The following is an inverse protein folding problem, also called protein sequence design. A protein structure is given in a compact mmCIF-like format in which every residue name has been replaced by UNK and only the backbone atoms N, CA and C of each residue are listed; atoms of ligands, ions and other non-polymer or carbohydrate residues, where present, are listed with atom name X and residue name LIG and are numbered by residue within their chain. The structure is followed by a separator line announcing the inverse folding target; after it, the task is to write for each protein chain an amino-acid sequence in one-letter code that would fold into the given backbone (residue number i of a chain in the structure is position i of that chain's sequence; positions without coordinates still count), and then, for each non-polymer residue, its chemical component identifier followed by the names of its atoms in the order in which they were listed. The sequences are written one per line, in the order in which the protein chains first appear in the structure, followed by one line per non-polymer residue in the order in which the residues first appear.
data_IF_608125739373
#
_entry.id   IF_608125739373
#
_cell.length_a   1.000
_cell.length_b   1.000
_cell.length_c   1.000
_cell.angle_alpha   90.00
_cell.angle_beta   90.00
_cell.angle_gamma   90.00
#
_symmetry.space_group_name_H-M   'P 1'
#
loop_
_entity.id
_entity.type
_entity.pdbx_description
1 polymer ?
#
# COMPACT_ATOMS: atom_id res chain seq x y z
N UNK A 1 -28.30 -14.02 0.87
CA UNK A 1 -26.54 -12.99 0.66
C UNK A 1 -25.77 -13.19 2.10
N UNK A 2 -25.04 -14.11 1.54
CA UNK A 2 -23.90 -14.20 3.16
C UNK A 2 -22.79 -13.17 3.34
N UNK A 3 -22.78 -12.92 4.76
CA UNK A 3 -21.90 -11.87 5.25
C UNK A 3 -20.88 -12.21 4.31
N UNK A 4 -19.97 -10.53 4.10
CA UNK A 4 -18.88 -10.89 3.63
C UNK A 4 -17.73 -11.63 4.91
N UNK A 5 -16.46 -11.95 4.32
CA UNK A 5 -15.99 -12.91 5.15
C UNK A 5 -15.59 -12.24 6.42
N UNK A 6 -14.82 -12.12 7.51
CA UNK A 6 -14.33 -11.61 8.64
C UNK A 6 -13.30 -10.56 7.88
N UNK A 7 -13.60 -9.04 7.39
CA UNK A 7 -12.89 -8.26 6.73
C UNK A 7 -11.56 -8.43 7.51
N UNK A 8 -10.37 -8.98 6.29
CA UNK A 8 -9.18 -9.08 6.52
C UNK A 8 -8.68 -7.60 6.76
N UNK A 9 -7.30 -7.45 7.19
CA UNK A 9 -6.49 -5.98 7.29
C UNK A 9 -5.85 -5.78 5.96
N UNK A 10 -5.56 -4.89 5.92
CA UNK A 10 -4.67 -4.29 4.47
C UNK A 10 -3.89 -3.97 5.60
N UNK A 11 -2.09 -4.20 5.50
CA UNK A 11 -1.08 -3.69 5.76
C UNK A 11 -0.19 -2.60 4.37
N UNK A 12 -0.09 -1.62 4.57
CA UNK A 12 0.85 -1.11 3.85
C UNK A 12 2.13 -0.88 4.29
N UNK A 13 3.42 -0.81 3.44
CA UNK A 13 4.52 -0.71 3.74
C UNK A 13 5.07 0.29 3.14
N UNK A 14 6.04 1.30 3.33
CA UNK A 14 6.39 2.09 2.64
C UNK A 14 8.54 1.83 2.96
N UNK A 15 9.03 1.40 2.01
CA UNK A 15 9.85 0.64 2.62
C UNK A 15 11.31 1.29 1.48
N UNK A 16 12.39 2.05 2.52
CA UNK A 16 13.03 3.16 1.75
C UNK A 16 14.04 2.12 1.05
N UNK A 17 14.68 2.14 -0.05
CA UNK A 17 15.90 1.52 -0.87
C UNK A 17 17.49 1.57 -1.42
N UNK A 18 18.03 1.38 -1.43
CA UNK A 18 18.87 1.66 -2.43
C UNK A 18 19.52 0.81 -3.71
N UNK A 19 20.04 1.35 -4.63
CA UNK A 19 20.65 0.88 -5.86
C UNK A 19 19.58 0.79 -7.05
N UNK A 20 20.27 -0.17 -7.58
CA UNK A 20 19.07 -0.35 -8.63
C UNK A 20 18.17 -1.51 -8.37
N UNK A 21 17.10 -1.72 -9.76
CA UNK A 21 16.24 -3.14 -9.44
C UNK A 21 16.79 -4.16 -9.20
N UNK A 22 18.15 -4.28 -9.69
CA UNK A 22 18.93 -5.55 -9.74
C UNK A 22 19.80 -6.12 -8.13
N UNK A 23 19.94 -4.88 -7.63
CA UNK A 23 20.49 -5.06 -6.04
C UNK A 23 19.42 -5.17 -5.04
N UNK A 24 17.88 -4.78 -5.15
CA UNK A 24 17.02 -4.81 -4.28
C UNK A 24 16.34 -6.30 -4.89
N UNK A 25 16.06 -6.56 -5.29
CA UNK A 25 14.87 -7.37 -6.27
C UNK A 25 15.19 -8.89 -5.21
N UNK A 26 16.48 -9.32 -5.38
CA UNK A 26 16.34 -11.30 -4.77
C UNK A 26 16.09 -11.41 -3.69
N UNK A 27 16.78 -9.73 -2.46
CA UNK A 27 16.38 -9.25 -1.05
C UNK A 27 14.83 -9.27 -0.89
N UNK A 28 14.47 -8.68 -1.76
CA UNK A 28 12.75 -8.53 -1.67
C UNK A 28 11.87 -9.62 -1.94
N UNK A 29 12.25 -10.52 -2.78
CA UNK A 29 12.06 -12.11 -3.24
C UNK A 29 12.15 -12.21 -2.16
N UNK A 30 13.14 -12.74 -1.18
CA UNK A 30 13.11 -13.83 -0.07
C UNK A 30 12.22 -13.12 0.98
N UNK A 31 11.93 -11.91 1.40
CA UNK A 31 11.00 -11.69 1.64
C UNK A 31 9.78 -11.81 1.88
N UNK A 32 9.13 -11.48 0.31
CA UNK A 32 8.23 -12.33 0.15
C UNK A 32 7.69 -13.48 -0.12
N UNK A 33 9.00 -14.44 -0.14
CA UNK A 33 8.86 -15.37 -0.24
C UNK A 33 8.09 -16.35 1.04
N UNK A 34 9.22 -15.75 2.29
CA UNK A 34 8.57 -15.82 3.42
C UNK A 34 6.95 -15.62 3.96
N UNK A 35 7.22 -14.19 3.84
CA UNK A 35 5.63 -13.61 4.04
C UNK A 35 4.57 -14.09 3.17
N UNK A 36 4.55 -14.65 1.95
CA UNK A 36 3.60 -15.85 1.32
C UNK A 36 3.13 -16.87 2.20
N UNK A 37 4.86 -17.51 2.92
CA UNK A 37 4.61 -18.48 3.98
C UNK A 37 3.71 -18.88 5.01
N UNK A 38 3.58 -17.75 5.40
CA UNK A 38 2.85 -17.89 6.92
C UNK A 38 1.33 -17.67 7.05
N UNK A 39 0.54 -18.78 7.99
CA UNK A 39 -0.74 -18.60 8.37
C UNK A 39 -0.86 -16.88 8.16
N UNK A 40 -1.90 -16.85 8.06
CA UNK A 40 -2.85 -15.63 8.34
C UNK A 40 -2.93 -14.62 6.45
N UNK A 41 -1.77 -15.44 6.23
CA UNK A 41 -1.33 -14.26 4.68
C UNK A 41 -2.65 -14.42 3.73
N UNK A 42 -3.20 -13.97 2.78
CA UNK A 42 -3.92 -13.76 1.98
C UNK A 42 -3.47 -13.21 0.64
N UNK A 43 -3.10 -12.29 0.45
CA UNK A 43 -2.43 -11.60 -0.56
C UNK A 43 -0.94 -10.66 -0.26
N UNK A 44 -0.23 -10.35 -1.36
CA UNK A 44 0.41 -9.33 -1.37
C UNK A 44 0.65 -8.44 -2.90
N UNK A 45 0.24 -7.10 -2.97
CA UNK A 45 1.02 -6.83 -4.35
C UNK A 45 2.40 -5.50 -3.38
N UNK A 46 2.88 -5.31 -4.70
CA UNK A 46 3.83 -4.27 -4.76
C UNK A 46 4.58 -3.79 -6.17
N UNK A 47 5.30 -2.63 -5.56
CA UNK A 47 5.89 -1.55 -7.05
C UNK A 47 6.82 -1.06 -6.49
N UNK A 48 7.69 -0.46 -7.22
CA UNK A 48 8.61 0.92 -6.45
C UNK A 48 7.67 2.11 -7.31
N UNK A 49 7.86 3.38 -6.26
CA UNK A 49 7.35 4.11 -7.12
C UNK A 49 7.89 4.69 -8.14
N UNK A 50 7.13 5.03 -9.44
CA UNK A 50 7.04 5.72 -10.09
C UNK A 50 8.29 7.39 -10.35
N UNK A 51 7.50 8.08 -9.13
CA UNK A 51 8.29 9.32 -9.10
C UNK A 51 9.83 8.93 -8.13
N UNK A 52 9.79 7.84 -7.49
CA UNK A 52 11.17 7.40 -6.80
C UNK A 52 11.35 6.23 -6.59
N UNK A 53 12.02 5.38 -7.50
CA UNK A 53 12.63 4.06 -7.45
C UNK A 53 13.16 3.30 -5.97
N UNK A 54 13.34 4.70 -5.73
CA UNK A 54 14.45 4.17 -4.50
C UNK A 54 13.64 3.70 -3.22
N UNK A 55 11.85 3.87 -3.45
CA UNK A 55 10.88 3.54 -2.25
C UNK A 55 9.95 2.29 -2.91
N UNK A 56 10.24 1.42 -2.22
CA UNK A 56 8.92 0.35 -2.49
C UNK A 56 7.90 0.45 -1.63
N UNK A 57 6.72 0.74 -2.27
CA UNK A 57 4.90 0.43 -1.96
C UNK A 57 4.89 -1.05 -1.69
N UNK A 58 4.59 -1.69 -0.72
CA UNK A 58 4.30 -2.63 -0.45
C UNK A 58 2.47 -3.13 -0.03
N UNK A 59 1.22 -3.24 -0.36
CA UNK A 59 0.09 -3.84 0.25
C UNK A 59 0.38 -5.60 0.29
N UNK A 60 0.10 -5.43 1.88
CA UNK A 60 -0.79 -7.26 2.30
C UNK A 60 -1.38 -7.22 2.77
N UNK A 61 -2.33 -8.49 2.39
CA UNK A 61 -3.84 -8.51 2.96
C UNK A 61 -3.15 -9.65 4.25
N UNK A 62 -3.90 -9.65 5.20
CA UNK A 62 -3.72 -10.45 6.39
C UNK A 62 -4.84 -11.06 7.22
N UNK A 63 -5.14 -12.22 7.07
CA UNK A 63 -6.35 -12.58 8.30
C UNK A 63 -6.77 -11.55 9.17
N UNK A 64 -5.49 -11.01 10.13
CA UNK A 64 -5.77 -10.89 11.27
C UNK A 64 -4.13 -9.57 11.64
N UNK A 65 -4.24 -9.10 12.36
CA UNK A 65 -2.99 -7.98 12.69
C UNK A 65 -2.14 -9.06 13.46
N UNK A 66 -2.89 -9.99 14.44
CA UNK A 66 -1.94 -10.92 15.43
C UNK A 66 -0.81 -12.10 14.34
N UNK A 67 -1.62 -12.43 13.30
CA UNK A 67 -1.28 -13.09 12.55
C UNK A 67 -0.16 -12.56 11.68
N UNK A 68 0.30 -11.01 11.54
CA UNK A 68 1.14 -10.30 10.87
C UNK A 68 2.04 -10.37 12.09
N UNK A 69 1.70 -10.14 13.30
CA UNK A 69 2.79 -9.99 14.39
C UNK A 69 3.14 -11.02 15.16
N UNK A 70 2.79 -11.88 14.82
CA UNK A 70 3.48 -13.28 14.82
C UNK A 70 4.34 -13.79 13.93
N UNK A 71 4.29 -13.55 12.99
CA UNK A 71 5.53 -13.85 11.98
C UNK A 71 6.21 -12.65 11.80
N UNK A 72 5.90 -11.39 12.51
CA UNK A 72 7.26 -9.75 12.36
C UNK A 72 8.07 -10.54 13.75
N UNK A 73 7.66 -11.20 14.80
CA UNK A 73 8.19 -11.63 16.00
C UNK A 73 9.34 -12.67 15.82
N UNK A 74 8.39 -13.61 14.60
CA UNK A 74 9.21 -14.76 14.17
C UNK A 74 11.12 -14.88 13.84
N UNK A 75 11.65 -16.03 14.18
CA UNK A 75 13.07 -16.30 13.80
C UNK A 75 13.22 -16.12 12.00
N UNK A 76 11.97 -16.61 11.76
CA UNK A 76 12.12 -16.76 9.99
C UNK A 76 11.89 -15.16 9.39
N UNK A 77 11.21 -14.41 9.99
CA UNK A 77 11.53 -12.31 9.79
C UNK A 77 12.58 -12.18 9.67
N UNK A 78 13.00 -12.29 11.28
CA UNK A 78 14.39 -11.82 11.52
C UNK A 78 15.42 -12.32 10.39
N UNK A 79 15.82 -13.67 9.84
CA UNK A 79 16.78 -14.23 8.84
C UNK A 79 16.13 -13.13 7.74
N UNK A 80 14.56 -13.34 7.27
CA UNK A 80 15.20 -12.65 5.79
C UNK A 80 15.07 -11.19 5.68
N UNK A 81 15.03 -10.82 6.75
CA UNK A 81 15.15 -8.75 7.04
C UNK A 81 16.54 -8.61 7.02
N UNK A 82 17.49 -10.08 7.80
CA UNK A 82 18.75 -9.36 7.86
C UNK A 82 19.35 -9.23 6.11
N UNK A 83 18.98 -10.14 5.38
CA UNK A 83 19.15 -9.84 4.41
C UNK A 83 19.03 -8.49 3.49
N UNK A 84 17.53 -8.69 3.52
CA UNK A 84 16.76 -7.24 2.84
C UNK A 84 16.94 -6.29 3.73
N UNK A 85 17.55 -5.86 4.41
CA UNK A 85 18.71 -4.63 5.86
C UNK A 85 19.76 -4.32 4.77
N UNK A 86 20.08 -5.10 3.99
CA UNK A 86 21.46 -4.79 3.30
C UNK A 86 21.30 -3.67 2.16
N UNK A 87 19.75 -3.70 1.50
CA UNK A 87 19.64 -2.53 0.66
C UNK A 87 18.74 -1.51 0.92
N UNK A 88 18.30 -1.28 2.08
CA UNK A 88 17.11 -0.68 3.28
C UNK A 88 18.14 0.47 3.41
N UNK A 89 17.73 1.68 3.26
CA UNK A 89 18.42 3.30 3.52
C UNK A 89 17.73 4.20 4.71
N UNK A 90 16.56 3.16 5.52
CA UNK A 90 16.03 3.60 6.20
C UNK A 90 15.43 2.44 7.68
N UNK A 91 14.28 3.36 8.09
CA UNK A 91 13.07 2.45 8.85
C UNK A 91 11.69 2.71 7.08
N UNK A 92 11.11 1.29 8.11
CA UNK A 92 9.73 0.79 6.94
C UNK A 92 8.56 1.62 7.42
N UNK A 93 7.86 2.23 7.00
CA UNK A 93 6.79 2.94 7.54
C UNK A 93 5.52 2.30 7.67
N UNK A 94 5.21 1.30 8.20
CA UNK A 94 4.06 0.19 8.15
C UNK A 94 2.81 0.68 9.41
N UNK A 95 1.59 0.74 8.41
CA UNK A 95 0.43 0.73 9.25
C UNK A 95 -0.82 -0.11 8.27
N UNK A 96 -1.75 -0.35 9.09
CA UNK A 96 -2.91 -1.04 8.95
C UNK A 96 -4.49 -0.13 8.53
N UNK A 97 -4.65 -0.28 7.40
CA UNK A 97 -5.80 0.30 6.84
C UNK A 97 -6.86 -0.18 6.53
N UNK A 98 -7.65 0.49 6.85
CA UNK A 98 -9.19 -0.59 6.34
C UNK A 98 -10.21 0.47 5.48
N UNK A 99 -9.64 -0.14 3.75
CA UNK A 99 -10.34 0.57 2.94
C UNK A 99 -12.03 0.01 2.71
N UNK A 100 -12.34 1.26 2.30
CA UNK A 100 -14.40 1.20 2.29
C UNK A 100 -14.38 1.42 0.65
N UNK A 101 -15.19 0.78 0.29
CA UNK A 101 -15.88 -0.65 1.20
C UNK A 101 -15.57 -1.65 1.10
N UNK A 102 -14.44 -1.90 0.20
CA UNK A 102 -13.31 -2.95 0.88
C UNK A 102 -12.01 -2.83 0.37
N UNK A 103 -11.31 -3.82 0.34
CA UNK A 103 -9.83 -3.44 -0.17
C UNK A 103 -9.33 -3.29 -1.53
N UNK A 104 -8.51 -2.23 -1.81
CA UNK A 104 -8.64 -1.51 -3.32
C UNK A 104 -8.90 -2.81 -3.85
N UNK A 105 -9.32 -3.51 -4.50
CA UNK A 105 -9.05 -4.37 -5.55
C UNK A 105 -8.38 -4.20 -7.14
N UNK A 106 -9.63 -3.51 -7.33
CA UNK A 106 -10.06 -2.60 -8.55
C UNK A 106 -8.93 -2.06 -9.20
N UNK A 107 -8.57 -1.11 -8.06
CA UNK A 107 -7.30 0.25 -7.89
C UNK A 107 -6.20 -0.67 -7.90
N UNK A 108 -5.99 -1.54 -7.18
CA UNK A 108 -4.62 -2.17 -7.15
C UNK A 108 -4.03 -3.14 -8.21
N UNK A 109 -5.26 -3.58 -8.89
CA UNK A 109 -5.11 -4.79 -10.22
C UNK A 109 -5.27 -3.74 -11.32
N UNK A 110 -5.17 -2.40 -11.45
CA UNK A 110 -5.35 -1.41 -12.47
C UNK A 110 -3.82 -1.50 -12.80
N UNK A 111 -3.33 -0.82 -14.55
CA UNK A 111 -2.27 -1.09 -15.00
C UNK A 111 -1.51 -0.05 -13.85
N UNK A 112 -1.99 0.92 -13.25
CA UNK A 112 -1.42 2.00 -12.31
C UNK A 112 -1.82 2.55 -11.12
N UNK A 113 -1.71 2.28 -10.41
CA UNK A 113 -2.45 2.59 -9.14
C UNK A 113 -1.67 4.47 -8.69
N UNK A 114 -2.75 5.12 -8.65
CA UNK A 114 -1.96 6.50 -7.96
C UNK A 114 -2.75 6.18 -6.59
N UNK A 115 -1.37 6.83 -5.66
CA UNK A 115 -1.60 6.62 -3.97
C UNK A 115 -1.77 7.71 -3.70
N UNK A 116 -2.89 8.40 -2.63
CA UNK A 116 -2.82 9.40 -2.09
C UNK A 116 -2.80 9.53 -0.25
N UNK A 117 -1.15 9.91 0.04
CA UNK A 117 -1.57 9.31 1.74
C UNK A 117 -1.44 11.32 2.08
N UNK A 118 -2.44 11.12 3.36
CA UNK A 118 -2.52 12.53 3.82
C UNK A 118 -2.40 12.20 5.54
N UNK A 119 -1.44 13.24 6.15
CA UNK A 119 -1.41 13.22 7.19
C UNK A 119 -1.69 14.33 8.34
N UNK A 120 -1.59 14.59 9.31
CA UNK A 120 -2.30 15.54 9.91
C UNK A 120 -3.63 16.23 9.53
N UNK A 121 -4.68 15.26 9.03
CA UNK A 121 -5.45 15.67 8.53
C UNK A 121 -6.67 16.41 9.65
N UNK A 122 -7.33 17.64 10.08
CA UNK A 122 -8.25 17.85 10.34
C UNK A 122 -9.58 17.30 10.04
N UNK A 123 -10.12 17.13 8.76
CA UNK A 123 -11.13 16.62 8.31
C UNK A 123 -11.54 15.32 8.74
N UNK A 124 -12.94 14.92 8.59
CA UNK A 124 -13.48 13.81 9.08
C UNK A 124 -13.06 12.26 8.01
N UNK A 125 -12.99 11.67 7.73
CA UNK A 125 -12.89 10.46 7.15
C UNK A 125 -13.79 11.02 6.36
N UNK A 126 -15.11 11.02 6.51
CA UNK A 126 -16.42 11.02 5.34
C UNK A 126 -16.03 12.20 4.72
N UNK A 127 -15.37 13.37 4.79
CA UNK A 127 -14.86 14.61 4.47
C UNK A 127 -13.95 14.00 3.12
N UNK A 128 -12.80 13.57 4.02
CA UNK A 128 -11.64 13.00 3.11
C UNK A 128 -12.21 12.09 1.53
N UNK A 129 -13.24 10.98 2.04
CA UNK A 129 -13.60 9.90 1.18
C UNK A 129 -14.04 10.81 0.45
N UNK A 130 -15.11 11.86 0.58
CA UNK A 130 -16.38 12.74 -0.34
C UNK A 130 -15.35 13.47 -0.99
N UNK A 131 -14.41 13.77 -0.86
CA UNK A 131 -13.18 14.38 -1.43
C UNK A 131 -12.53 13.70 -2.76
N UNK A 132 -12.15 12.27 -2.25
CA UNK A 132 -11.43 11.81 -3.07
C UNK A 132 -12.51 11.28 -4.12
N UNK A 133 -14.14 10.49 -3.67
CA UNK A 133 -14.93 10.53 -4.21
C UNK A 133 -15.38 11.69 -5.80
N UNK A 134 -14.75 12.45 -5.82
CA UNK A 134 -14.71 13.85 -6.59
C UNK A 134 -14.22 13.08 -8.17
N UNK A 135 -12.83 12.14 -7.80
CA UNK A 135 -11.92 11.45 -9.24
C UNK A 135 -13.29 10.57 -9.88
N UNK A 136 -14.24 10.59 -9.18
CA UNK A 136 -15.25 9.28 -10.05
C UNK A 136 -15.65 9.85 -11.28
N UNK A 137 -15.90 9.00 -11.81
CA UNK A 137 -16.08 9.10 -13.65
C UNK A 137 -15.08 10.23 -14.20
N UNK A 138 -13.73 10.29 -14.15
CA UNK A 138 -12.69 10.84 -14.75
C UNK A 138 -11.86 9.97 -15.82
N UNK A 139 -11.85 10.34 -16.83
CA UNK A 139 -11.57 9.56 -18.11
C UNK A 139 -10.51 8.38 -17.39
N UNK A 140 -10.32 7.33 -17.80
CA UNK A 140 -9.31 6.57 -17.51
C UNK A 140 -8.92 6.10 -16.28
N UNK A 141 -9.80 6.95 -15.14
CA UNK A 141 -9.95 5.75 -14.00
C UNK A 141 -10.74 4.89 -13.86
N UNK A 142 -10.30 3.82 -13.30
CA UNK A 142 -11.14 2.64 -13.02
C UNK A 142 -11.74 2.12 -12.09
N UNK A 143 -10.98 2.36 -10.62
CA UNK A 143 -11.60 2.12 -9.08
C UNK A 143 -11.21 3.10 -8.57
N UNK A 144 -11.38 3.27 -7.28
CA UNK A 144 -11.20 3.92 -5.65
C UNK A 144 -11.60 3.19 -4.38
N UNK A 145 -10.40 3.26 -3.65
CA UNK A 145 -10.98 2.77 -2.43
C UNK A 145 -10.32 3.70 -1.44
N UNK A 146 -10.41 4.28 -0.23
CA UNK A 146 -10.09 4.82 0.46
C UNK A 146 -9.89 4.52 1.72
N UNK A 147 -9.73 4.71 3.38
CA UNK A 147 -9.77 4.92 4.38
C UNK A 147 -8.67 5.53 5.33
N UNK A 148 -9.12 5.50 6.65
CA UNK A 148 -7.66 5.90 7.55
C UNK A 148 -6.76 4.65 8.33
N UNK A 149 -6.17 4.90 8.98
CA UNK A 149 -4.86 4.11 9.66
C UNK A 149 -5.82 3.42 10.71
N UNK A 150 -5.50 1.97 11.21
CA UNK A 150 -6.33 1.26 12.19
C UNK A 150 -5.63 2.48 13.63
N UNK A 151 -4.52 2.40 13.76
CA UNK A 151 -3.70 2.86 15.24
C UNK A 151 -3.28 4.33 15.17
N UNK A 152 -3.62 4.89 16.21
CA UNK A 152 -3.69 6.37 15.52
C UNK A 152 -1.71 6.47 16.15
N UNK A 153 -1.00 5.55 16.23
CA UNK A 153 0.36 5.57 16.65
C UNK A 153 1.27 4.72 15.10
N UNK A 154 0.47 4.43 14.40
CA UNK A 154 1.00 3.78 12.90
C UNK A 154 2.07 4.68 11.88
N UNK A 155 2.17 5.83 12.48
CA UNK A 155 3.62 6.60 11.88
C UNK A 155 4.51 6.96 13.01
N UNK A 156 5.52 5.94 12.29
CA UNK A 156 7.00 6.23 12.51
C UNK A 156 7.80 7.92 12.47
N UNK A 157 7.48 8.70 13.54
CA UNK A 157 7.55 9.89 13.59
C UNK A 157 6.97 10.92 14.55
N UNK A 158 6.87 10.86 15.79
CA UNK A 158 6.55 12.11 17.05
C UNK A 158 5.62 13.21 16.58
N UNK A 159 4.48 12.18 15.99
CA UNK A 159 3.37 13.60 15.74
C UNK A 159 2.35 12.19 15.80
N UNK A 160 1.71 11.28 16.45
CA UNK A 160 0.70 10.55 16.77
C UNK A 160 -0.10 11.36 16.13
N UNK A 161 -1.03 10.37 14.87
CA UNK A 161 -2.54 10.95 14.36
C UNK A 161 -2.91 9.66 13.24
N UNK A 162 -3.97 9.27 12.73
CA UNK A 162 -3.88 9.04 11.59
C UNK A 162 -3.95 8.90 10.24
N UNK A 163 -3.67 8.21 9.38
CA UNK A 163 -2.99 8.32 7.75
C UNK A 163 -4.36 7.75 7.57
N UNK A 164 -4.74 9.12 6.43
CA UNK A 164 -5.89 8.64 5.13
C UNK A 164 -5.23 7.99 4.14
N UNK A 165 -5.26 7.08 3.81
CA UNK A 165 -4.79 6.63 2.56
C UNK A 165 -5.97 6.48 1.21
N UNK A 166 -5.53 6.78 0.02
CA UNK A 166 -6.46 6.65 -0.93
C UNK A 166 -5.68 5.64 -2.03
N UNK A 167 -6.22 4.52 -2.60
CA UNK A 167 -5.55 4.52 -3.43
C UNK A 167 -6.79 4.14 -4.73
N UNK A 168 -6.46 5.23 -6.12
CA UNK A 168 -7.25 5.13 -7.22
C UNK A 168 -6.40 4.54 -8.59
N UNK A 169 -7.07 3.63 -9.09
CA UNK A 169 -6.81 2.93 -10.14
C UNK A 169 -6.81 3.59 -11.82
N UNK A 170 -5.85 3.88 -12.08
CA UNK A 170 -5.45 4.57 -14.02
C UNK A 170 -5.13 4.18 -14.81
N UNK A 171 -5.81 3.34 -15.95
CA UNK A 171 -5.20 2.99 -17.25
C UNK A 171 -3.94 3.06 -17.45
N UNK A 172 -3.54 4.37 -17.49
CA UNK A 172 -2.12 5.60 -17.21
C UNK A 172 -1.62 5.88 -16.12
N UNK A 173 -0.80 6.26 -16.24
CA UNK A 173 0.58 7.37 -15.83
C UNK A 173 -0.33 9.42 -16.24
N UNK A 174 -0.58 9.11 -17.70
CA UNK A 174 -0.47 10.46 -18.43
C UNK A 174 -2.05 10.66 -17.86
N UNK A 175 -2.82 9.95 -17.71
CA UNK A 175 -4.38 10.05 -17.44
C UNK A 175 -4.84 10.53 -16.18
N UNK A 176 -4.23 10.02 -15.24
CA UNK A 176 -3.55 10.50 -13.72
C UNK A 176 -3.16 11.82 -14.05
N UNK A 177 -2.33 12.32 -14.36
CA UNK A 177 -1.51 13.46 -14.35
C UNK A 177 -2.11 14.22 -15.29
N UNK A 178 -3.26 13.78 -16.34
CA UNK A 178 -4.67 14.92 -17.00
C UNK A 178 -5.26 15.11 -16.09
N UNK A 179 -5.89 14.13 -15.39
CA UNK A 179 -7.26 14.33 -14.50
C UNK A 179 -6.63 15.72 -13.73
N UNK A 180 -8.26 16.53 -12.94
CA UNK A 180 -8.20 17.56 -12.15
C UNK A 180 -7.76 17.23 -10.89
N UNK A 181 -7.03 17.63 -10.30
CA UNK A 181 -6.54 17.02 -8.69
C UNK A 181 -6.67 18.07 -8.10
N UNK A 182 -7.00 18.77 -8.47
CA UNK A 182 -7.72 19.72 -7.24
C UNK A 182 -8.97 19.27 -6.77
N UNK A 183 -9.98 18.10 -7.47
CA UNK A 183 -11.41 17.99 -7.45
C UNK A 183 -11.44 16.83 -6.49
N UNK A 184 -10.08 16.26 -6.47
CA UNK A 184 -10.34 14.54 -5.25
C UNK A 184 -8.87 14.82 -4.19
N UNK A 185 -7.52 15.56 -4.34
CA UNK A 185 -7.02 15.90 -3.58
C UNK A 185 -7.11 16.29 -2.06
N UNK A 186 -7.19 16.20 -1.40
CA UNK A 186 -7.00 16.69 0.05
C UNK A 186 -6.62 18.05 -0.09
N UNK A 187 -6.92 19.11 0.20
CA UNK A 187 -6.54 20.37 0.53
C UNK A 187 -5.54 20.81 1.95
N UNK A 188 -5.81 20.19 2.69
CA UNK A 188 -5.69 19.98 4.17
C UNK A 188 -4.39 18.96 4.27
N UNK A 189 -3.88 19.09 6.00
CA UNK A 189 -2.50 18.01 5.95
C UNK A 189 -1.23 18.37 5.33
N UNK A 190 -0.75 17.36 5.30
CA UNK A 190 0.40 16.69 4.40
C UNK A 190 0.12 15.69 3.64
N UNK A 191 0.05 15.96 2.58
CA UNK A 191 -0.43 15.06 1.08
C UNK A 191 1.14 14.61 0.11
N UNK A 192 1.10 13.44 0.27
CA UNK A 192 1.91 13.15 -0.29
C UNK A 192 1.42 11.96 -1.78
N UNK A 193 1.59 12.33 -2.87
CA UNK A 193 1.48 11.62 -3.90
C UNK A 193 2.13 10.55 -4.81
N UNK A 194 2.24 9.74 -5.50
CA UNK A 194 2.48 8.40 -5.98
C UNK A 194 2.33 7.52 -6.80
N UNK A 195 2.58 6.88 -8.12
CA UNK A 195 2.08 5.99 -8.96
C UNK A 195 2.94 5.00 -8.29
N UNK A 196 2.07 3.65 -8.25
CA UNK A 196 2.70 2.42 -8.05
C UNK A 196 2.36 1.02 -9.80
N UNK A 197 3.22 0.64 -10.03
CA UNK A 197 2.51 -0.33 -10.68
C UNK A 197 2.59 -1.87 -9.84
N UNK A 198 1.25 -2.46 -9.55
CA UNK A 198 1.04 -3.41 -8.22
C UNK A 198 1.27 -4.53 -8.89
N UNK A 199 1.96 -4.84 -10.43
CA UNK A 199 1.79 -6.06 -10.45
C UNK A 199 3.25 -5.85 -11.29
N UNK A 200 4.07 -5.36 -10.67
CA UNK A 200 5.90 -4.99 -10.81
C UNK A 200 6.11 -6.33 -10.73
N UNK A 201 6.71 -6.97 -11.60
CA UNK A 201 7.53 -8.65 -11.63
C UNK A 201 8.84 -8.70 -10.89
N UNK A 202 8.79 -9.62 -10.18
CA UNK A 202 10.11 -10.31 -9.70
C UNK A 202 9.84 -11.64 -10.11
N UNK A 203 10.77 -11.78 -10.52
CA UNK A 203 11.46 -13.87 -11.55
C UNK A 203 11.56 -14.60 -10.23
N UNK A 204 10.87 -15.65 -10.50
CA UNK A 204 10.47 -16.82 -9.55
C UNK A 204 9.54 -16.33 -8.25
N UNK A 205 8.47 -14.74 -8.24
CA UNK A 205 7.78 -14.91 -7.33
C UNK A 205 6.62 -14.59 -8.03
N UNK A 206 6.07 -15.59 -8.02
CA UNK A 206 4.13 -15.39 -9.31
C UNK A 206 3.38 -14.96 -8.39
N UNK A 207 2.63 -13.56 -8.75
CA UNK A 207 1.72 -13.21 -7.55
C UNK A 207 -0.18 -14.12 -8.22
N UNK A 208 0.54 -15.60 -7.28
CA UNK A 208 -0.45 -16.28 -7.90
C UNK A 208 -2.03 -15.63 -6.98
N UNK A 209 -3.08 -15.08 -7.97
CA UNK A 209 -4.41 -14.98 -6.89
C UNK A 209 -4.80 -16.60 -6.75
N UNK A 210 -4.61 -17.12 -5.63
CA UNK A 210 -5.15 -18.32 -4.91
C UNK A 210 -6.78 -17.52 -4.87
N UNK A 211 -7.72 -18.32 -5.46
CA UNK A 211 -8.85 -18.39 -5.45
C UNK A 211 -10.08 -17.89 -4.37
#
# INVERSE_FOLDING_TARGET
MSAPPPAGVTERMLIPVRGTKEDWKEPLKAYLLALKAQDGYLRTRWGPWAENEQILDLISGWKTKDARDTFFASAEYAAVMADFKTVMTGDVKSYFIKFVPYAPRAAIDSPIAEVITVSGAAQSEDELRAQVDGARGMPGLNDLASGFSVDDDDVGGGGGGRVFVAALGWQSVEQSRAADKAAYIPASGKVEVHHVDFHYPVKGFSVTNTH
#
